data_IF_181818167999
#
_entry.id   IF_181818167999
#
_cell.length_a   1.000
_cell.length_b   1.000
_cell.length_c   1.000
_cell.angle_alpha   90.00
_cell.angle_beta   90.00
_cell.angle_gamma   90.00
#
_symmetry.space_group_name_H-M   'P 1'
#
loop_
_entity.id
_entity.type
_entity.pdbx_description
1 polymer ?
#
# COMPACT_ATOMS: atom_id res chain seq x y z
N UNK A 1 22.84 -18.58 39.57
CA UNK A 1 21.91 -18.17 38.72
C UNK A 1 21.13 -17.29 38.69
N UNK A 2 21.88 -15.79 38.13
CA UNK A 2 20.99 -14.39 37.87
C UNK A 2 20.18 -14.51 37.42
N UNK A 3 19.10 -14.34 37.95
CA UNK A 3 17.88 -13.75 37.27
C UNK A 3 18.30 -12.04 37.18
N UNK A 4 18.63 -11.89 35.55
CA UNK A 4 18.62 -10.61 35.39
C UNK A 4 17.22 -9.95 35.28
N UNK A 5 16.76 -8.61 36.19
CA UNK A 5 15.97 -7.99 36.29
C UNK A 5 15.97 -7.34 35.20
N UNK A 6 14.64 -7.56 34.83
CA UNK A 6 13.70 -7.23 33.86
C UNK A 6 13.51 -5.79 34.16
N UNK A 7 13.74 -4.38 34.00
CA UNK A 7 13.51 -3.32 34.50
C UNK A 7 12.40 -3.17 34.15
N UNK A 8 11.25 -2.80 35.40
CA UNK A 8 10.37 -2.83 35.37
C UNK A 8 9.96 -0.98 35.00
N UNK A 9 9.38 -0.95 33.86
CA UNK A 9 9.06 0.63 33.10
C UNK A 9 7.71 1.04 34.07
N UNK A 10 7.66 2.25 34.67
CA UNK A 10 6.55 2.65 35.58
C UNK A 10 5.36 3.20 34.63
N UNK A 11 5.48 3.09 33.41
CA UNK A 11 4.12 3.09 32.52
C UNK A 11 4.74 2.35 31.09
N UNK A 12 3.07 1.62 30.90
CA UNK A 12 3.23 0.74 29.85
C UNK A 12 3.44 1.26 28.41
N UNK A 13 4.42 2.31 28.52
CA UNK A 13 5.03 2.62 27.28
C UNK A 13 5.57 1.84 26.44
N UNK A 14 5.30 1.86 25.55
CA UNK A 14 6.20 1.22 24.28
C UNK A 14 7.24 1.83 23.77
N UNK A 15 8.13 1.61 23.46
CA UNK A 15 9.33 2.50 22.62
C UNK A 15 8.78 2.86 21.75
N UNK A 16 8.78 4.00 20.76
CA UNK A 16 8.48 4.65 19.80
C UNK A 16 9.66 4.15 18.41
N UNK A 17 9.22 3.92 17.48
CA UNK A 17 9.52 3.25 16.56
C UNK A 17 11.25 4.06 16.17
N UNK A 18 11.27 5.47 16.44
CA UNK A 18 12.65 5.64 16.37
C UNK A 18 13.57 5.35 17.31
N UNK A 19 13.00 5.37 18.94
CA UNK A 19 13.69 4.76 19.18
C UNK A 19 13.95 3.05 19.64
N UNK A 20 13.71 2.20 18.58
CA UNK A 20 13.94 1.21 18.33
C UNK A 20 14.72 1.47 16.52
N UNK A 21 15.24 2.48 16.08
CA UNK A 21 15.93 2.49 15.58
C UNK A 21 15.45 2.25 13.95
N UNK A 22 13.62 2.18 13.99
CA UNK A 22 12.97 2.92 12.48
C UNK A 22 12.73 4.03 12.15
N UNK A 23 12.78 4.65 10.53
CA UNK A 23 12.84 5.93 10.66
C UNK A 23 11.71 5.47 8.70
N UNK A 24 11.08 6.77 8.44
CA UNK A 24 10.55 6.91 7.03
C UNK A 24 11.47 6.90 6.31
N UNK A 25 11.63 5.98 5.30
CA UNK A 25 12.56 6.42 3.78
C UNK A 25 11.94 7.73 3.05
N UNK A 26 13.13 8.12 2.61
CA UNK A 26 12.38 9.32 1.74
C UNK A 26 11.72 8.64 0.46
N UNK A 27 10.82 9.45 -0.50
CA UNK A 27 10.02 8.97 -1.11
C UNK A 27 11.04 8.13 -2.88
N UNK A 28 11.79 8.63 -2.50
CA UNK A 28 13.10 8.86 -3.84
C UNK A 28 13.68 7.90 -3.56
N UNK A 29 14.15 7.04 -2.07
CA UNK A 29 14.51 5.71 -1.91
C UNK A 29 14.12 4.48 -2.77
N UNK A 30 14.50 3.32 -3.07
CA UNK A 30 14.02 2.09 -3.66
C UNK A 30 12.65 1.84 -3.04
N UNK A 31 11.71 1.47 -3.39
CA UNK A 31 10.26 0.79 -3.33
C UNK A 31 10.43 -0.57 -3.82
N UNK A 32 9.70 -1.02 -2.98
CA UNK A 32 9.05 -2.98 -3.45
C UNK A 32 8.04 -2.36 -4.09
N UNK A 33 6.57 -1.61 -3.58
CA UNK A 33 5.88 -1.80 -4.36
C UNK A 33 4.75 -0.42 -4.35
N UNK A 34 3.93 -0.15 -4.86
CA UNK A 34 3.15 1.29 -5.33
C UNK A 34 1.60 0.76 -4.15
N UNK A 35 1.33 1.23 -3.55
CA UNK A 35 -0.48 0.94 -3.13
C UNK A 35 -1.42 1.98 -3.83
N UNK A 36 -2.35 1.40 -4.10
CA UNK A 36 -3.62 1.74 -5.04
C UNK A 36 -4.81 1.64 -4.13
N UNK A 37 -5.72 2.41 -3.72
CA UNK A 37 -7.02 1.96 -3.93
C UNK A 37 -7.91 2.36 -5.07
N UNK A 38 -8.92 1.11 -6.09
CA UNK A 38 -9.60 1.02 -7.11
C UNK A 38 -10.79 2.01 -6.58
N UNK A 39 -11.09 3.10 -7.64
CA UNK A 39 -12.43 3.70 -7.72
C UNK A 39 -13.65 3.14 -7.74
N UNK A 40 -14.20 3.16 -6.48
CA UNK A 40 -16.01 2.89 -6.70
C UNK A 40 -16.61 3.94 -6.01
N UNK A 41 -16.20 4.89 -5.66
CA UNK A 41 -17.12 6.11 -4.91
C UNK A 41 -18.07 6.87 -5.91
N UNK A 42 -19.03 6.78 -6.04
CA UNK A 42 -20.08 7.43 -7.11
C UNK A 42 -20.13 8.99 -6.21
N UNK A 43 -20.17 8.99 -4.94
CA UNK A 43 -20.53 10.52 -4.51
C UNK A 43 -19.58 11.42 -4.80
N UNK A 44 -18.18 10.81 -4.29
CA UNK A 44 -16.99 11.51 -4.72
C UNK A 44 -17.31 11.63 -5.41
N UNK A 45 -17.50 10.86 -7.05
CA UNK A 45 -17.03 10.97 -8.70
C UNK A 45 -18.39 11.07 -9.48
N UNK A 46 -19.32 12.00 -9.30
CA UNK A 46 -20.70 11.66 -9.67
C UNK A 46 -20.14 11.68 -11.03
N UNK A 47 -20.73 10.91 -12.06
CA UNK A 47 -21.15 10.97 -13.77
C UNK A 47 -19.69 10.89 -14.17
N UNK A 48 -18.57 10.72 -13.70
CA UNK A 48 -17.24 10.70 -13.57
C UNK A 48 -16.63 9.58 -13.24
N UNK A 49 -16.75 8.33 -12.44
CA UNK A 49 -16.00 7.36 -11.83
C UNK A 49 -15.57 6.76 -13.06
N UNK A 50 -16.38 6.62 -14.69
CA UNK A 50 -15.46 5.55 -15.16
C UNK A 50 -14.17 5.94 -16.05
N UNK A 51 -14.46 7.46 -15.93
CA UNK A 51 -13.18 8.40 -16.14
C UNK A 51 -12.53 8.14 -15.56
N UNK A 52 -12.23 8.29 -14.27
CA UNK A 52 -11.11 8.13 -13.15
C UNK A 52 -11.03 6.90 -13.09
N UNK A 53 -11.69 5.41 -13.04
CA UNK A 53 -11.13 4.58 -13.33
C UNK A 53 -10.24 4.50 -14.50
N UNK A 54 -10.07 4.67 -15.46
CA UNK A 54 -9.55 4.67 -16.73
C UNK A 54 -8.03 5.47 -16.58
N UNK A 55 -8.14 6.73 -15.39
CA UNK A 55 -7.07 7.07 -14.82
C UNK A 55 -6.10 6.24 -13.97
N UNK A 56 -6.68 5.60 -13.32
CA UNK A 56 -6.39 4.50 -12.70
C UNK A 56 -5.46 3.42 -13.26
N UNK A 57 -6.22 3.25 -14.36
CA UNK A 57 -5.59 2.20 -15.16
C UNK A 57 -4.24 2.70 -15.88
N UNK A 58 -4.33 4.02 -16.32
CA UNK A 58 -2.84 4.48 -16.88
C UNK A 58 -2.27 4.69 -16.16
N UNK A 59 -2.63 4.68 -14.50
CA UNK A 59 -1.58 4.85 -13.54
C UNK A 59 -0.91 3.33 -13.09
N UNK A 60 -1.34 2.57 -13.05
CA UNK A 60 -0.98 1.05 -12.94
C UNK A 60 -0.14 0.67 -13.92
N UNK A 61 -0.62 1.17 -15.67
CA UNK A 61 0.36 0.74 -16.82
C UNK A 61 1.89 1.61 -16.68
N UNK A 62 1.83 2.43 -16.22
CA UNK A 62 2.85 3.42 -15.82
C UNK A 62 3.78 2.88 -15.00
N UNK A 63 3.16 2.75 -13.87
CA UNK A 63 4.09 1.44 -12.58
C UNK A 63 4.43 -0.14 -12.84
N UNK A 64 3.64 -0.56 -13.39
CA UNK A 64 3.92 -1.98 -13.26
C UNK A 64 5.41 -2.35 -14.17
N UNK A 65 5.56 -1.88 -14.74
CA UNK A 65 6.96 -1.95 -15.43
C UNK A 65 8.19 -1.35 -14.42
N UNK A 66 8.21 -1.17 -13.55
CA UNK A 66 9.06 -0.49 -12.98
C UNK A 66 8.97 -1.00 -11.19
N UNK A 67 7.82 -1.47 -10.36
CA UNK A 67 7.76 -1.79 -9.50
C UNK A 67 6.61 -2.53 -9.13
N UNK A 68 5.70 -3.36 -8.25
CA UNK A 68 4.76 -4.17 -8.13
C UNK A 68 3.40 -3.02 -7.60
N UNK A 69 2.50 -2.87 -8.27
CA UNK A 69 1.19 -2.76 -7.40
C UNK A 69 0.56 -3.01 -6.97
N UNK A 70 0.35 -2.76 -5.61
CA UNK A 70 -0.85 -3.70 -4.90
C UNK A 70 -2.17 -2.96 -4.97
N UNK A 71 -3.19 -2.96 -5.65
CA UNK A 71 -4.21 -2.58 -5.58
C UNK A 71 -5.11 -3.42 -5.01
N UNK A 72 -5.86 -2.37 -3.62
CA UNK A 72 -7.06 -2.51 -3.17
C UNK A 72 -8.42 -2.37 -4.01
N UNK A 73 -9.18 -3.57 -3.65
CA UNK A 73 -10.78 -3.56 -4.04
C UNK A 73 -11.79 -4.09 -3.40
N UNK A 74 -12.77 -3.41 -3.15
CA UNK A 74 -14.14 -3.85 -2.22
C UNK A 74 -13.86 -5.41 -1.82
N UNK A 75 -14.24 -6.35 -3.33
CA UNK A 75 -14.66 -7.86 -3.26
C UNK A 75 -14.13 -8.17 -4.80
N UNK A 76 -14.31 -9.55 -4.86
CA UNK A 76 -14.30 -10.18 -6.14
C UNK A 76 -15.22 -9.76 -7.28
N UNK A 77 -16.24 -9.14 -7.38
CA UNK A 77 -16.85 -8.47 -8.76
C UNK A 77 -16.16 -7.01 -9.26
N UNK A 78 -15.88 -5.92 -7.98
CA UNK A 78 -14.62 -5.04 -8.37
C UNK A 78 -12.98 -5.42 -9.22
N UNK A 79 -12.69 -6.48 -8.15
CA UNK A 79 -11.47 -6.92 -8.71
C UNK A 79 -11.75 -7.73 -10.10
N UNK A 80 -12.53 -8.48 -10.54
CA UNK A 80 -12.68 -8.62 -11.81
C UNK A 80 -12.55 -7.63 -12.76
N UNK A 81 -13.64 -6.58 -12.55
CA UNK A 81 -13.91 -5.65 -13.38
C UNK A 81 -12.40 -4.85 -13.70
N UNK A 82 -11.80 -4.53 -12.24
CA UNK A 82 -9.91 -4.18 -12.69
C UNK A 82 -9.36 -4.84 -13.47
N UNK A 83 -8.95 -6.25 -13.43
CA UNK A 83 -8.23 -7.47 -14.13
C UNK A 83 -8.98 -7.33 -15.92
N UNK A 84 -10.39 -6.57 -16.03
CA UNK A 84 -10.57 -6.60 -17.15
C UNK A 84 -10.04 -5.57 -17.85
N UNK A 85 -10.33 -4.47 -17.11
CA UNK A 85 -9.85 -3.39 -17.51
C UNK A 85 -8.16 -3.05 -17.67
N UNK A 86 -7.55 -3.52 -17.07
CA UNK A 86 -6.04 -3.68 -16.86
C UNK A 86 -5.46 -4.54 -18.38
N UNK A 87 -6.53 -5.58 -18.48
CA UNK A 87 -5.99 -6.45 -19.50
C UNK A 87 -5.78 -6.17 -21.08
N UNK A 88 -6.20 -4.98 -21.32
CA UNK A 88 -6.60 -4.41 -22.57
C UNK A 88 -5.78 -3.62 -22.79
N UNK A 89 -4.78 -3.56 -21.82
CA UNK A 89 -3.53 -2.37 -21.66
C UNK A 89 -1.77 -3.34 -21.90
N UNK A 90 -1.22 -2.19 -22.23
CA UNK A 90 0.45 -2.52 -21.78
C UNK A 90 0.69 -2.71 -20.42
N UNK A 91 -0.18 -2.71 -19.59
CA UNK A 91 0.12 -3.70 -17.99
C UNK A 91 0.73 -4.85 -18.02
N UNK A 92 2.09 -4.53 -17.08
CA UNK A 92 2.50 -6.00 -16.47
C UNK A 92 1.77 -6.89 -15.63
N UNK A 93 0.86 -7.63 -15.58
CA UNK A 93 -0.32 -7.99 -15.18
C UNK A 93 0.77 -8.57 -13.42
N UNK A 94 1.38 -9.46 -13.98
CA UNK A 94 2.65 -10.54 -13.20
C UNK A 94 2.61 -9.25 -12.16
N UNK A 95 2.91 -7.71 -11.88
CA UNK A 95 3.48 -7.31 -11.34
C UNK A 95 2.48 -6.06 -10.44
N UNK A 96 0.94 -6.71 -10.82
CA UNK A 96 -0.23 -6.30 -9.95
C UNK A 96 -0.66 -7.69 -9.04
N UNK A 97 -0.67 -7.30 -8.06
CA UNK A 97 -1.25 -7.71 -6.47
C UNK A 97 -2.62 -7.12 -6.26
N UNK A 98 -3.36 -8.14 -6.38
CA UNK A 98 -5.19 -7.78 -5.82
C UNK A 98 -5.31 -7.71 -4.09
N UNK A 99 -5.85 -7.03 -3.83
CA UNK A 99 -5.88 -7.33 -2.02
C UNK A 99 -7.58 -6.79 -1.99
N UNK A 100 -8.69 -7.60 -1.29
CA UNK A 100 -9.71 -7.40 -1.29
C UNK A 100 -10.23 -6.54 0.16
N UNK A 101 -9.82 -5.80 0.23
CA UNK A 101 -10.13 -4.92 1.46
C UNK A 101 -11.09 -3.86 1.02
N UNK A 102 -12.27 -3.43 1.70
CA UNK A 102 -13.27 -2.42 1.62
C UNK A 102 -12.51 -1.23 1.87
N UNK A 103 -12.93 -0.30 1.11
CA UNK A 103 -12.23 1.29 1.23
C UNK A 103 -13.66 2.30 1.19
N UNK A 104 -13.54 3.56 1.37
CA UNK A 104 -14.56 4.18 1.26
C UNK A 104 -14.33 4.97 0.17
N UNK A 105 -12.97 5.48 -0.05
CA UNK A 105 -12.38 6.70 -1.11
C UNK A 105 -11.30 5.44 -1.53
N UNK A 106 -10.59 7.03 -2.94
CA UNK A 106 -9.41 6.12 -3.71
C UNK A 106 -7.82 7.01 -3.22
N UNK A 107 -8.26 7.87 -1.31
CA UNK A 107 -7.46 8.60 -0.68
C UNK A 107 -6.63 7.80 -0.12
N UNK A 108 -5.37 6.78 -0.54
CA UNK A 108 -4.81 5.71 0.12
C UNK A 108 -3.32 6.20 0.46
N UNK A 109 -3.20 7.38 0.16
CA UNK A 109 -2.06 7.58 0.94
C UNK A 109 -2.61 8.71 1.95
N UNK A 110 -3.61 8.78 2.48
CA UNK A 110 -3.91 9.76 3.68
C UNK A 110 -4.18 8.38 4.98
N UNK A 111 -4.96 7.21 4.22
CA UNK A 111 -5.60 6.30 5.13
C UNK A 111 -4.17 5.31 5.19
N UNK A 112 -3.71 4.78 4.01
CA UNK A 112 -2.55 3.68 4.46
C UNK A 112 -1.58 3.82 5.24
N UNK A 113 -0.80 2.78 5.62
CA UNK A 113 0.30 2.52 6.61
C UNK A 113 1.37 3.33 5.56
N UNK A 114 1.91 4.28 6.55
CA UNK A 114 3.16 5.05 6.81
C UNK A 114 4.38 3.94 6.92
N UNK A 115 5.22 3.34 5.90
CA UNK A 115 6.24 2.27 6.14
C UNK A 115 7.28 2.79 6.88
N UNK A 116 7.70 2.11 7.87
CA UNK A 116 9.32 2.52 8.45
C UNK A 116 9.88 1.27 7.87
N UNK A 117 11.23 1.83 7.64
CA UNK A 117 12.67 0.68 7.61
C UNK A 117 13.91 1.34 8.48
N UNK A 118 14.30 0.19 9.03
CA UNK A 118 15.68 0.45 10.12
C UNK A 118 16.95 0.52 9.17
N UNK A 119 18.02 1.34 10.00
CA UNK A 119 19.38 1.28 8.77
C UNK A 119 20.02 0.34 8.91
N UNK A 120 20.22 -0.75 9.98
CA UNK A 120 20.48 -1.75 10.39
C UNK A 120 20.13 -3.08 9.59
N UNK A 121 19.43 -4.38 8.87
CA UNK A 121 18.90 -4.92 8.38
C UNK A 121 18.54 -5.78 9.66
N UNK A 122 17.52 -5.62 10.69
CA UNK A 122 16.72 -6.43 11.14
C UNK A 122 15.71 -7.74 10.34
N UNK A 123 16.25 -8.25 10.14
CA UNK A 123 15.33 -9.77 9.46
C UNK A 123 14.31 -9.29 8.51
N UNK A 124 14.62 -9.68 7.08
CA UNK A 124 14.16 -10.16 6.06
C UNK A 124 12.99 -9.19 5.64
N UNK A 125 12.34 -7.95 6.23
CA UNK A 125 10.71 -8.34 5.54
C UNK A 125 11.39 -6.83 4.57
N UNK A 126 11.36 -7.25 3.45
CA UNK A 126 12.33 -6.87 2.20
C UNK A 126 11.46 -7.36 0.54
#
# INVERSE_FOLDING_TARGET
MKLSQAKNNPAGEQPSPRQLGYHMPAEWEPHRATWLAWPHNVETWPDQLEFVKEIWVQMVRALSPAEEVCLLVDDGREETEAVERLGDGEVVMDHVSFYRVPTVDVWIRDYGPTFLTAKEEKNGLA
#
